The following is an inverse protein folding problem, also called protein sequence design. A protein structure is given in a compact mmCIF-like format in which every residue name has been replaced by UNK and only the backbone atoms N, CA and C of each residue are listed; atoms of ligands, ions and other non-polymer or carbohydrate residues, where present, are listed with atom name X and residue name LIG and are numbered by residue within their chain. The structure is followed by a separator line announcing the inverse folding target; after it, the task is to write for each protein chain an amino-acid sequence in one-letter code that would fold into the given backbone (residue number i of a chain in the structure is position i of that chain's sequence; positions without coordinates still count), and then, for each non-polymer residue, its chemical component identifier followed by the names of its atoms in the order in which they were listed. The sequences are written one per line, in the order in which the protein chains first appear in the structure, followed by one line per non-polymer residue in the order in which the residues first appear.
data_IF_414834362839
#
_entry.id   IF_414834362839
#
_cell.length_a   1.000
_cell.length_b   1.000
_cell.length_c   1.000
_cell.angle_alpha   90.00
_cell.angle_beta   90.00
_cell.angle_gamma   90.00
#
_symmetry.space_group_name_H-M   'P 1'
#
loop_
_entity.id
_entity.type
_entity.pdbx_description
1 polymer ?
#
# COMPACT_ATOMS: atom_id res chain seq x y z
N UNK A 1 -10.43 -54.26 -0.21
CA UNK A 1 -10.35 -53.39 -2.08
C UNK A 1 -9.18 -53.03 -2.05
N UNK A 2 -8.75 -53.82 -3.39
CA UNK A 2 -7.32 -53.26 -4.19
C UNK A 2 -7.50 -52.51 -4.82
N UNK A 3 -6.80 -51.18 -4.69
CA UNK A 3 -7.25 -50.46 -5.77
C UNK A 3 -6.16 -50.67 -7.03
N UNK A 4 -6.96 -50.19 -8.00
CA UNK A 4 -6.27 -51.01 -9.12
C UNK A 4 -5.23 -49.58 -9.44
N UNK A 5 -4.00 -49.62 -10.41
CA UNK A 5 -3.08 -48.92 -10.85
C UNK A 5 -3.72 -47.77 -11.93
N UNK A 6 -4.56 -48.24 -12.75
CA UNK A 6 -5.55 -47.67 -14.12
C UNK A 6 -6.47 -46.50 -12.96
N UNK A 7 -7.29 -47.15 -11.78
CA UNK A 7 -7.89 -46.17 -10.88
C UNK A 7 -6.83 -45.06 -9.98
N UNK A 8 -5.89 -45.34 -9.33
CA UNK A 8 -4.79 -44.78 -8.55
C UNK A 8 -4.46 -43.51 -10.10
N UNK A 9 -4.24 -44.10 -10.86
CA UNK A 9 -3.47 -43.25 -11.68
C UNK A 9 -4.83 -41.96 -12.08
N UNK A 10 -6.04 -42.24 -12.33
CA UNK A 10 -7.28 -41.49 -12.44
C UNK A 10 -7.37 -40.45 -11.47
N UNK A 11 -7.37 -41.24 -10.08
CA UNK A 11 -7.36 -40.33 -9.21
C UNK A 11 -6.38 -39.50 -8.89
N UNK A 12 -5.14 -39.43 -9.20
CA UNK A 12 -4.28 -38.60 -9.40
C UNK A 12 -3.93 -37.62 -10.24
N UNK A 13 -4.67 -37.96 -11.38
CA UNK A 13 -4.62 -36.99 -12.92
C UNK A 13 -6.06 -36.14 -12.48
N UNK A 14 -7.26 -36.37 -11.64
CA UNK A 14 -8.02 -35.80 -11.48
C UNK A 14 -7.67 -34.82 -10.48
N UNK A 15 -7.24 -35.04 -9.21
CA UNK A 15 -6.74 -34.05 -7.80
C UNK A 15 -5.83 -33.17 -8.62
N UNK A 16 -5.28 -33.68 -9.32
CA UNK A 16 -4.22 -32.98 -10.08
C UNK A 16 -4.86 -31.39 -11.04
N UNK A 17 -5.90 -32.01 -11.61
CA UNK A 17 -6.71 -31.21 -12.51
C UNK A 17 -7.34 -30.22 -11.49
N UNK A 18 -7.80 -30.50 -10.37
CA UNK A 18 -9.20 -29.73 -9.55
C UNK A 18 -8.13 -29.03 -8.84
N UNK A 19 -6.42 -29.70 -8.23
CA UNK A 19 -5.76 -28.78 -7.94
C UNK A 19 -5.56 -27.52 -8.66
N UNK A 20 -5.39 -27.57 -9.88
CA UNK A 20 -4.67 -26.48 -11.11
C UNK A 20 -5.98 -25.60 -11.29
N UNK A 21 -7.05 -26.39 -11.16
CA UNK A 21 -8.16 -25.08 -11.73
C UNK A 21 -8.35 -24.35 -10.22
N UNK A 22 -8.03 -24.80 -8.94
CA UNK A 22 -8.16 -23.67 -7.91
C UNK A 22 -7.06 -23.02 -7.44
N UNK A 23 -5.73 -23.38 -7.61
CA UNK A 23 -4.80 -22.64 -7.28
C UNK A 23 -4.51 -21.44 -8.36
N UNK A 24 -4.93 -21.81 -9.59
CA UNK A 24 -5.14 -20.83 -10.44
C UNK A 24 -5.34 -19.52 -10.53
N UNK A 25 -7.06 -19.23 -10.43
CA UNK A 25 -7.51 -18.03 -9.83
C UNK A 25 -7.09 -17.59 -8.82
N UNK A 26 -7.00 -18.81 -7.73
CA UNK A 26 -6.52 -18.29 -6.61
C UNK A 26 -5.08 -17.24 -6.49
N UNK A 27 -4.26 -17.52 -7.45
CA UNK A 27 -3.11 -16.95 -7.50
C UNK A 27 -3.63 -15.65 -8.34
N UNK A 28 -4.11 -15.58 -9.03
CA UNK A 28 -4.26 -14.19 -10.14
C UNK A 28 -4.95 -13.39 -9.17
N UNK A 29 -6.27 -14.03 -8.63
CA UNK A 29 -6.86 -12.81 -7.70
C UNK A 29 -5.50 -12.17 -6.49
N UNK A 30 -4.85 -13.00 -6.60
CA UNK A 30 -3.93 -12.34 -4.63
C UNK A 30 -3.12 -11.29 -5.62
N UNK A 31 -2.77 -12.07 -7.34
CA UNK A 31 -1.94 -10.94 -8.11
C UNK A 31 -2.23 -9.36 -8.33
N UNK A 32 -3.59 -9.62 -8.77
CA UNK A 32 -4.43 -8.17 -8.96
C UNK A 32 -4.67 -7.25 -8.15
N UNK A 33 -4.97 -7.91 -7.05
CA UNK A 33 -5.34 -7.65 -5.76
C UNK A 33 -3.68 -6.91 -4.66
N UNK A 34 -3.21 -6.86 -5.68
CA UNK A 34 -2.25 -6.51 -4.84
C UNK A 34 -1.44 -4.79 -5.35
N UNK A 35 -2.08 -5.04 -6.63
CA UNK A 35 -1.68 -3.70 -7.49
C UNK A 35 -1.86 -2.34 -6.92
N UNK A 36 -1.39 -1.36 -7.17
CA UNK A 36 -1.67 0.31 -7.10
C UNK A 36 -3.30 0.75 -7.77
N UNK A 37 -3.26 -0.27 -8.94
CA UNK A 37 -4.50 -0.37 -9.84
C UNK A 37 -5.82 -0.75 -8.74
N UNK A 38 -5.80 -1.98 -7.97
CA UNK A 38 -6.77 -2.48 -7.10
C UNK A 38 -6.80 -1.57 -6.04
N UNK A 39 -5.97 -1.07 -5.67
CA UNK A 39 -5.65 -0.13 -3.99
C UNK A 39 -6.45 1.42 -4.51
N UNK A 40 -6.61 1.94 -5.50
CA UNK A 40 -6.99 3.07 -6.12
C UNK A 40 -8.64 2.41 -6.55
N UNK A 41 -8.88 1.25 -6.17
CA UNK A 41 -10.33 1.49 -6.64
C UNK A 41 -10.88 1.97 -5.27
N UNK A 42 -10.68 2.24 -4.18
CA UNK A 42 -11.26 2.92 -3.19
C UNK A 42 -11.12 4.31 -3.35
N UNK A 43 -11.54 5.52 -3.21
CA UNK A 43 -11.00 6.98 -3.08
C UNK A 43 -10.45 7.16 -1.96
N UNK A 44 -10.62 6.68 -0.70
CA UNK A 44 -9.83 6.95 0.50
C UNK A 44 -8.32 6.59 0.85
N UNK A 45 -7.85 5.62 -0.86
CA UNK A 45 -6.54 5.31 -1.17
C UNK A 45 -5.97 6.30 -2.07
N UNK A 46 -6.60 7.17 -2.52
CA UNK A 46 -6.25 8.32 -3.52
C UNK A 46 -5.00 8.98 -3.49
N UNK A 47 -4.48 9.94 -1.86
CA UNK A 47 -3.59 10.16 -1.34
C UNK A 47 -2.02 9.39 -1.16
N UNK A 48 -2.25 7.81 -1.15
CA UNK A 48 -1.52 7.14 -0.99
C UNK A 48 -0.95 6.70 -2.37
N UNK A 49 -2.07 6.09 -3.24
CA UNK A 49 -1.93 5.63 -4.51
C UNK A 49 -0.48 6.89 -5.31
N UNK A 50 -1.37 8.24 -5.25
CA UNK A 50 -1.41 9.23 -6.32
C UNK A 50 0.34 9.33 -5.73
N UNK A 51 0.74 9.54 -4.25
CA UNK A 51 2.04 9.89 -4.02
C UNK A 51 3.24 8.67 -4.07
N UNK A 52 2.89 7.39 -3.79
CA UNK A 52 3.29 6.30 -4.57
C UNK A 52 3.85 6.09 -5.91
N UNK A 53 3.09 6.99 -6.59
CA UNK A 53 2.94 6.84 -8.07
C UNK A 53 4.20 7.82 -8.09
N UNK A 54 4.75 9.03 -7.55
CA UNK A 54 6.08 9.92 -7.65
C UNK A 54 6.98 9.10 -7.05
N UNK A 55 6.76 8.00 -6.49
CA UNK A 55 7.92 7.34 -5.71
C UNK A 55 9.06 6.75 -6.58
N UNK A 56 9.95 6.56 -5.99
CA UNK A 56 11.10 5.45 -7.52
C UNK A 56 10.64 4.20 -7.28
N UNK A 57 9.81 3.96 -6.50
CA UNK A 57 9.57 2.47 -6.23
C UNK A 57 8.24 1.97 -7.37
N UNK A 58 7.72 3.46 -7.71
CA UNK A 58 6.57 3.16 -8.80
C UNK A 58 6.88 1.93 -10.47
N UNK A 59 8.43 2.58 -10.13
CA UNK A 59 9.20 2.25 -11.67
C UNK A 59 9.30 3.29 -12.36
N UNK A 60 9.15 4.56 -11.83
CA UNK A 60 9.39 6.32 -12.43
C UNK A 60 10.97 6.27 -11.96
N UNK A 61 11.85 5.08 -11.11
CA UNK A 61 13.33 5.39 -10.79
C UNK A 61 13.61 5.09 -12.01
N UNK A 62 15.63 5.04 -11.78
CA UNK A 62 16.15 5.40 -13.21
C UNK A 62 16.52 3.63 -13.40
N UNK A 63 15.42 2.51 -12.84
CA UNK A 63 15.87 1.33 -12.90
C UNK A 63 14.91 0.49 -13.28
N UNK A 64 13.61 1.35 -13.66
CA UNK A 64 12.02 1.20 -14.48
C UNK A 64 11.78 0.11 -13.51
N UNK A 65 11.92 -0.80 -12.00
CA UNK A 65 11.50 -1.52 -10.85
C UNK A 65 10.56 -1.43 -10.42
N UNK A 66 9.17 -1.45 -10.61
CA UNK A 66 8.23 -1.46 -9.78
C UNK A 66 7.74 -2.57 -9.23
N UNK A 67 7.60 -2.14 -7.40
CA UNK A 67 7.37 -2.90 -6.46
C UNK A 67 5.42 -2.78 -6.41
N UNK A 68 5.05 -4.10 -5.89
CA UNK A 68 3.72 -4.17 -5.80
C UNK A 68 3.25 -3.25 -4.38
N UNK A 69 2.06 -2.52 -4.26
CA UNK A 69 1.89 -2.67 -2.22
C UNK A 69 2.06 -3.41 -1.75
N UNK A 70 1.77 -4.37 -1.79
CA UNK A 70 1.75 -5.64 -0.99
C UNK A 70 3.17 -5.94 -0.61
N UNK A 71 4.21 -5.40 -1.36
CA UNK A 71 5.66 -5.85 -1.38
C UNK A 71 6.35 -4.96 -0.23
N UNK A 72 5.63 -4.21 0.26
CA UNK A 72 5.95 -3.22 1.49
C UNK A 72 4.60 -3.63 2.01
N UNK A 73 3.45 -3.80 1.93
CA UNK A 73 2.79 -3.70 2.86
C UNK A 73 2.28 -5.20 3.78
N UNK A 74 3.29 -6.08 3.15
CA UNK A 74 2.60 -7.75 3.82
C UNK A 74 3.51 -8.24 3.77
N UNK A 75 3.66 -9.21 4.95
CA UNK A 75 4.98 -9.88 4.94
C UNK A 75 5.10 -10.99 4.43
N UNK A 76 6.98 -11.33 3.56
CA UNK A 76 7.10 -12.26 2.95
C UNK A 76 7.54 -13.61 3.82
N UNK A 77 7.65 -13.67 4.98
CA UNK A 77 8.26 -14.81 5.35
C UNK A 77 7.77 -16.08 5.85
N UNK A 78 6.44 -16.17 5.32
CA UNK A 78 5.66 -17.27 5.17
C UNK A 78 4.13 -17.40 4.65
N UNK A 79 3.89 -17.97 3.43
CA UNK A 79 3.25 -17.72 2.40
C UNK A 79 1.64 -17.47 3.36
N UNK A 80 1.48 -18.75 4.27
CA UNK A 80 0.28 -18.56 4.88
C UNK A 80 0.02 -17.61 5.84
N UNK A 81 1.05 -16.56 6.80
CA UNK A 81 1.10 -15.37 6.77
C UNK A 81 0.66 -14.36 6.24
N UNK A 82 1.32 -14.24 5.11
CA UNK A 82 1.13 -13.90 3.51
C UNK A 82 -0.45 -13.24 3.61
N UNK A 83 -0.76 -14.82 3.35
CA UNK A 83 -2.68 -14.41 2.78
C UNK A 83 -3.09 -14.23 3.99
N UNK A 84 -2.93 -15.25 5.89
CA UNK A 84 -3.34 -14.45 6.45
C UNK A 84 -3.54 -12.95 7.06
N UNK A 85 -2.73 -12.25 6.80
CA UNK A 85 -2.36 -10.25 7.00
C UNK A 85 -2.96 -10.22 5.22
N UNK A 86 -3.14 -10.30 4.83
CA UNK A 86 -3.57 -9.87 3.07
C UNK A 86 -5.08 -10.04 3.60
N UNK A 87 -6.15 -10.59 3.92
CA UNK A 87 -7.50 -11.39 4.26
C UNK A 87 -7.69 -10.77 5.16
N UNK A 88 -6.90 -10.34 6.04
CA UNK A 88 -7.67 -9.56 7.48
C UNK A 88 -7.36 -8.33 7.20
N UNK A 89 -6.51 -7.98 6.30
CA UNK A 89 -6.34 -6.28 6.02
C UNK A 89 -7.51 -5.85 5.01
N UNK A 90 -7.47 -6.59 3.94
CA UNK A 90 -8.67 -6.21 3.10
C UNK A 90 -9.91 -6.69 3.54
N UNK A 91 -10.52 -7.75 4.44
CA UNK A 91 -11.98 -7.64 5.51
C UNK A 91 -11.92 -6.58 6.13
N UNK A 92 -10.84 -5.88 7.29
CA UNK A 92 -10.54 -4.88 7.46
C UNK A 92 -11.16 -3.48 6.89
N UNK A 93 -10.04 -3.43 6.14
CA UNK A 93 -10.62 -2.20 5.10
C UNK A 93 -11.68 -1.90 4.67
N UNK A 94 -12.52 -3.11 4.15
CA UNK A 94 -13.45 -2.98 3.20
C UNK A 94 -14.53 -2.68 4.05
N UNK A 95 -14.95 -3.88 5.68
CA UNK A 95 -15.60 -3.13 6.30
C UNK A 95 -15.94 -1.50 6.91
N UNK A 96 -14.54 -1.23 6.98
CA UNK A 96 -14.62 0.40 7.66
C UNK A 96 -15.20 1.29 5.92
N UNK A 97 -14.76 0.63 4.63
CA UNK A 97 -15.52 1.18 3.71
C UNK A 97 -16.89 1.64 3.48
N UNK A 98 -17.64 0.23 3.93
CA UNK A 98 -18.74 -0.17 3.43
C UNK A 98 -19.67 0.28 5.06
N UNK A 99 -19.14 0.18 6.46
CA UNK A 99 -19.93 0.44 7.23
C UNK A 99 -19.52 1.41 8.63
N UNK A 100 -18.38 2.04 8.31
CA UNK A 100 -17.51 2.69 8.79
C UNK A 100 -17.03 4.29 8.10
N UNK A 101 -16.25 5.19 8.34
CA UNK A 101 -15.83 6.29 8.09
C UNK A 101 -14.76 6.40 7.53
N UNK A 102 -13.94 6.03 6.53
CA UNK A 102 -13.11 5.79 6.19
C UNK A 102 -12.34 6.96 6.22
N UNK A 103 -12.92 8.46 6.08
CA UNK A 103 -12.29 10.04 6.35
C UNK A 103 -11.88 9.98 7.77
N UNK A 104 -12.52 9.76 8.90
CA UNK A 104 -12.30 9.68 10.07
C UNK A 104 -10.76 9.39 10.32
N UNK A 105 -10.41 8.49 9.77
CA UNK A 105 -9.13 8.05 9.94
C UNK A 105 -8.14 9.25 9.59
N UNK A 106 -6.99 9.68 10.69
CA UNK A 106 -6.53 10.28 11.12
C UNK A 106 -4.74 10.11 10.31
N UNK A 107 -4.54 10.09 8.59
CA UNK A 107 -3.38 9.65 7.81
C UNK A 107 -2.42 10.48 8.89
N UNK A 108 -2.55 11.44 9.18
CA UNK A 108 -1.24 12.42 9.66
C UNK A 108 -0.32 11.52 10.64
N UNK A 109 -1.73 11.87 12.08
CA UNK A 109 -0.58 10.98 12.92
C UNK A 109 -0.64 9.87 12.65
N UNK A 110 -0.77 9.01 11.47
CA UNK A 110 -0.72 7.44 11.79
C UNK A 110 0.58 7.33 10.65
N UNK A 111 1.37 8.55 10.21
CA UNK A 111 2.78 8.19 9.85
C UNK A 111 4.08 8.53 10.45
N UNK A 112 3.19 8.46 12.12
CA UNK A 112 4.28 8.01 13.24
C UNK A 112 4.30 6.39 13.60
N UNK A 113 2.93 5.46 12.80
CA UNK A 113 2.46 4.31 13.27
C UNK A 113 3.02 3.60 11.77
N UNK A 114 3.92 3.70 10.94
CA UNK A 114 4.43 3.63 9.78
C UNK A 114 4.73 2.19 9.95
N UNK A 115 6.05 1.98 10.64
CA UNK A 115 6.44 0.88 11.19
C UNK A 115 5.39 -0.50 11.31
N UNK A 116 4.08 -0.19 11.43
CA UNK A 116 2.85 -1.24 12.06
C UNK A 116 3.01 -1.50 10.43
N UNK A 117 2.81 -1.04 9.55
CA UNK A 117 2.08 -1.16 7.99
C UNK A 117 3.05 -1.42 7.14
N UNK A 118 4.53 -1.64 7.48
CA UNK A 118 5.31 -1.36 6.51
C UNK A 118 6.58 -2.88 6.88
N UNK A 119 6.60 -4.09 6.13
CA UNK A 119 7.11 -5.05 6.76
C UNK A 119 8.38 -5.13 6.24
N UNK A 120 10.11 -5.24 6.79
CA UNK A 120 11.18 -5.37 6.78
C UNK A 120 11.27 -6.01 5.95
N UNK A 121 10.74 -7.36 5.24
CA UNK A 121 11.07 -8.74 4.89
C UNK A 121 10.59 -8.31 3.34
N UNK A 122 9.58 -7.14 3.26
CA UNK A 122 9.43 -6.68 2.39
C UNK A 122 10.10 -5.79 1.20
N UNK A 123 11.17 -5.09 2.47
CA UNK A 123 12.65 -4.39 1.94
C UNK A 123 13.40 -5.65 1.19
N UNK A 124 14.05 -5.96 2.13
CA UNK A 124 15.03 -7.38 1.79
C UNK A 124 14.96 -8.43 1.16
N UNK A 125 13.08 -8.62 0.61
CA UNK A 125 13.66 -9.25 -0.71
C UNK A 125 13.89 -8.91 -1.98
N UNK A 126 13.88 -7.38 -2.14
CA UNK A 126 14.38 -7.23 -3.13
C UNK A 126 15.98 -6.52 -3.11
N UNK A 127 16.38 -5.90 -1.88
CA UNK A 127 17.12 -5.59 -1.43
C UNK A 127 18.23 -6.53 -0.57
N UNK A 128 17.94 -7.47 -0.85
CA UNK A 128 18.73 -8.31 -0.19
C UNK A 128 19.97 -8.41 0.82
N UNK A 129 21.19 -7.55 0.24
CA UNK A 129 22.40 -7.50 0.09
C UNK A 129 22.59 -5.94 0.73
N UNK A 130 21.52 -4.91 1.12
CA UNK A 130 21.38 -3.72 0.77
C UNK A 130 22.22 -3.25 2.39
N UNK A 131 22.29 -4.14 3.45
CA UNK A 131 22.34 -4.02 5.51
C UNK A 131 24.32 -4.40 5.59
N UNK A 132 24.69 -5.82 4.42
CA UNK A 132 26.41 -6.08 3.93
C UNK A 132 26.96 -5.37 3.00
N UNK A 133 26.14 -5.09 1.90
CA UNK A 133 26.83 -4.01 0.98
C UNK A 133 27.64 -3.34 1.01
N UNK A 134 28.93 -3.05 0.40
CA UNK A 134 29.96 -2.14 0.62
C UNK A 134 29.69 -1.28 -0.32
N UNK A 135 29.20 -1.47 -1.65
CA UNK A 135 28.62 -0.54 -2.12
C UNK A 135 27.81 0.85 -1.66
N UNK A 136 27.06 0.94 -0.82
CA UNK A 136 26.68 1.69 -0.02
C UNK A 136 27.66 2.97 0.43
N UNK A 137 26.98 4.07 0.93
CA UNK A 137 28.05 5.30 1.52
C UNK A 137 28.41 4.65 3.13
N UNK A 138 29.55 5.16 3.44
CA UNK A 138 30.07 4.91 4.87
C UNK A 138 29.12 5.27 5.75
N UNK A 139 28.36 6.70 5.59
CA UNK A 139 27.41 6.42 6.77
C UNK A 139 26.04 6.13 6.95
N UNK A 140 25.63 5.51 5.35
CA UNK A 140 24.66 3.99 5.25
C UNK A 140 24.84 3.02 6.17
N UNK A 141 26.35 2.38 5.49
CA UNK A 141 27.52 0.94 6.40
C UNK A 141 26.91 1.46 7.77
N UNK A 142 26.85 2.30 8.16
CA UNK A 142 26.94 2.66 9.83
C UNK A 142 25.55 2.62 10.09
N UNK A 143 24.55 3.16 10.13
CA UNK A 143 23.46 2.63 9.95
C UNK A 143 22.78 1.30 9.79
N UNK A 144 23.32 0.51 8.93
CA UNK A 144 22.65 -0.61 8.60
C UNK A 144 23.80 -1.63 10.05
N UNK A 145 24.58 -1.70 9.89
CA UNK A 145 25.22 -1.70 11.58
C UNK A 145 24.47 -1.64 12.40
N UNK A 146 24.04 -0.76 12.59
CA UNK A 146 23.41 0.47 13.60
C UNK A 146 21.85 -0.59 13.99
N UNK A 147 21.28 -0.63 12.95
CA UNK A 147 19.99 -1.46 12.17
C UNK A 147 19.56 -2.64 13.12
N UNK A 148 20.99 -3.42 12.57
CA UNK A 148 21.35 -4.92 12.93
C UNK A 148 21.36 -5.26 13.75
N UNK A 149 22.32 -4.51 14.93
CA UNK A 149 22.94 -4.53 16.13
C UNK A 149 20.95 -4.46 17.23
N UNK A 150 20.39 -3.28 17.27
CA UNK A 150 18.97 -3.46 17.82
C UNK A 150 18.04 -4.62 17.41
N UNK A 151 18.36 -5.28 16.17
CA UNK A 151 17.06 -6.01 15.81
C UNK A 151 16.84 -7.31 16.92
N UNK A 152 15.45 -7.80 17.22
CA UNK A 152 15.06 -8.74 18.16
C UNK A 152 15.37 -7.94 19.46
N UNK A 153 15.90 -6.72 19.70
CA UNK A 153 15.63 -6.04 20.87
C UNK A 153 14.94 -5.09 20.83
N UNK A 154 14.32 -4.97 22.44
CA UNK A 154 13.49 -3.74 22.82
C UNK A 154 13.59 -2.13 22.44
N UNK A 155 14.71 -2.39 21.61
CA UNK A 155 14.88 -0.49 20.74
C UNK A 155 14.97 -1.17 19.13
N UNK A 156 14.09 -2.07 18.57
CA UNK A 156 14.13 -2.61 17.16
C UNK A 156 13.73 -1.52 16.62
N UNK A 157 14.37 -0.65 15.44
CA UNK A 157 14.22 -0.13 14.26
C UNK A 157 13.74 -1.08 13.37
N UNK A 158 12.97 -0.52 12.41
CA UNK A 158 12.50 -0.68 11.05
C UNK A 158 13.23 -0.29 9.87
N UNK A 159 13.13 -0.79 8.93
CA UNK A 159 13.75 0.20 7.65
C UNK A 159 12.97 1.54 6.74
N UNK A 160 12.04 1.47 7.41
CA UNK A 160 10.98 2.72 7.51
C UNK A 160 11.26 3.74 8.47
N UNK A 161 12.35 2.97 9.87
CA UNK A 161 11.99 4.24 10.67
C UNK A 161 12.74 5.25 10.28
N UNK A 162 13.72 4.63 9.75
CA UNK A 162 15.04 6.06 9.04
C UNK A 162 14.55 6.20 7.48
N UNK A 163 13.92 5.45 6.37
CA UNK A 163 13.58 5.25 5.41
C UNK A 163 11.83 6.15 5.37
N UNK A 164 11.54 7.56 6.07
CA UNK A 164 10.07 8.02 6.14
C UNK A 164 9.67 8.17 4.66
N UNK A 165 9.96 8.61 3.99
CA UNK A 165 9.45 8.25 1.98
C UNK A 165 9.14 7.79 1.39
N UNK A 166 10.32 6.18 1.48
CA UNK A 166 10.12 5.22 1.08
C UNK A 166 8.35 4.60 0.79
N UNK A 167 8.13 4.37 -0.61
CA UNK A 167 6.57 4.04 -1.01
C UNK A 167 5.69 5.12 -1.24
N UNK A 168 5.81 6.18 -0.62
CA UNK A 168 5.22 7.60 -0.55
C UNK A 168 5.54 8.96 -1.43
N UNK A 169 6.74 8.92 -1.74
CA UNK A 169 7.58 9.42 -1.84
C UNK A 169 7.70 11.21 -0.87
N UNK A 170 8.87 12.03 -0.83
CA UNK A 170 8.71 13.31 0.08
C UNK A 170 7.47 13.84 0.10
N UNK A 171 6.93 13.64 -0.53
CA UNK A 171 5.76 14.55 -0.92
C UNK A 171 4.59 14.18 0.07
N UNK A 172 4.80 13.42 0.40
CA UNK A 172 3.11 12.17 1.33
C UNK A 172 2.44 13.13 2.02
N UNK A 173 3.06 14.54 2.79
CA UNK A 173 2.48 14.56 3.83
C UNK A 173 1.41 15.87 2.88
N UNK A 174 2.33 16.44 2.08
CA UNK A 174 1.43 17.32 1.23
C UNK A 174 -0.17 16.49 0.76
N UNK A 175 0.33 15.39 0.14
CA UNK A 175 -0.95 14.75 -0.13
C UNK A 175 -2.19 14.56 0.84
N UNK A 176 -1.47 14.32 1.94
CA UNK A 176 -2.63 14.14 3.16
C UNK A 176 -3.07 15.54 3.73
N UNK A 177 -2.56 16.33 3.28
CA UNK A 177 -2.98 17.65 3.76
C UNK A 177 -4.21 17.91 2.59
N UNK A 178 -4.17 17.66 1.45
CA UNK A 178 -5.22 17.83 0.23
C UNK A 178 -6.28 17.20 0.69
N UNK A 179 -6.61 16.35 1.06
CA UNK A 179 -7.54 15.39 1.56
C UNK A 179 -8.16 15.47 3.14
N UNK A 180 -7.04 15.86 4.24
CA UNK A 180 -7.78 16.31 5.27
C UNK A 180 -6.60 17.82 5.69
N UNK A 181 -7.31 19.29 5.94
CA UNK A 181 -6.08 19.76 5.99
C UNK A 181 -6.47 20.38 7.57
N UNK A 182 -4.92 20.42 7.88
CA UNK A 182 -4.76 20.27 9.48
C UNK A 182 -5.29 22.00 10.06
N UNK A 183 -5.45 22.89 8.91
CA UNK A 183 -5.79 24.26 9.24
C UNK A 183 -7.13 24.61 8.34
N UNK A 184 -7.94 25.21 9.10
CA UNK A 184 -9.22 25.06 8.29
C UNK A 184 -9.21 26.19 7.17
N UNK A 185 -8.45 27.03 7.45
CA UNK A 185 -8.67 28.27 6.44
C UNK A 185 -7.94 27.88 5.18
N UNK A 186 -7.17 26.67 5.12
CA UNK A 186 -6.91 26.32 3.54
C UNK A 186 -7.67 24.83 3.59
N UNK A 187 -9.37 24.75 3.80
CA UNK A 187 -10.38 23.95 3.62
C UNK A 187 -10.27 23.98 1.44
N UNK A 188 -10.99 25.23 1.40
CA UNK A 188 -10.93 25.13 -0.36
C UNK A 188 -10.08 25.20 -0.71
N UNK A 189 -8.92 26.14 -0.59
CA UNK A 189 -7.58 25.55 -1.25
C UNK A 189 -6.56 24.37 -1.50
N UNK A 190 -7.14 23.70 -0.44
CA UNK A 190 -6.70 22.26 -0.38
C UNK A 190 -8.09 21.56 -1.00
N UNK A 191 -9.21 21.60 -0.86
CA UNK A 191 -10.44 21.29 -1.87
C UNK A 191 -9.57 21.39 -3.56
N UNK A 192 -9.96 22.52 -3.73
CA UNK A 192 -8.99 22.94 -5.66
C UNK A 192 -8.07 21.84 -6.15
N UNK A 193 -7.02 21.67 -4.70
CA UNK A 193 -5.66 20.71 -5.41
C UNK A 193 -6.07 19.90 -5.32
N UNK A 194 -6.81 18.90 -4.34
CA UNK A 194 -7.69 17.57 -3.92
C UNK A 194 -8.25 17.35 -5.82
N UNK A 195 -8.86 18.19 -6.11
CA UNK A 195 -9.27 17.88 -7.31
C UNK A 195 -8.99 17.90 -8.76
N UNK A 196 -7.56 19.38 -8.52
CA UNK A 196 -6.62 19.29 -9.83
C UNK A 196 -5.43 18.04 -9.58
N UNK A 197 -5.10 18.13 -9.00
CA UNK A 197 -4.16 16.46 -8.73
C UNK A 197 -4.83 15.67 -8.82
N UNK A 198 -6.09 14.87 -8.52
CA UNK A 198 -7.22 13.86 -8.96
C UNK A 198 -7.44 13.87 -10.56
N UNK A 199 -7.78 14.82 -10.86
CA UNK A 199 -7.79 15.13 -12.69
C UNK A 199 -6.25 14.70 -13.55
N UNK A 200 -5.54 15.26 -12.59
CA UNK A 200 -3.91 15.01 -13.58
C UNK A 200 -3.89 13.48 -13.22
N UNK A 201 -3.85 12.69 -12.76
CA UNK A 201 -3.85 11.43 -12.15
C UNK A 201 -4.95 10.43 -12.98
N UNK A 202 -5.92 10.32 -12.53
CA UNK A 202 -7.01 9.83 -13.46
C UNK A 202 -7.65 10.13 -14.68
N UNK A 203 -6.95 11.36 -14.80
CA UNK A 203 -7.30 11.74 -16.84
C UNK A 203 -9.14 11.78 -17.02
N UNK A 204 -8.97 10.66 -17.95
CA UNK A 204 -10.45 10.40 -18.67
C UNK A 204 -11.01 9.63 -17.54
N UNK A 205 -10.81 8.46 -16.62
CA UNK A 205 -10.97 8.16 -15.54
C UNK A 205 -11.83 9.30 -14.34
N UNK A 206 -11.26 10.20 -14.42
CA UNK A 206 -11.90 10.87 -13.33
C UNK A 206 -12.89 11.13 -12.48
N UNK A 207 -13.76 10.55 -11.76
CA UNK A 207 -15.06 10.73 -11.47
C UNK A 207 -15.19 11.60 -10.02
N UNK A 208 -15.56 12.80 -9.93
CA UNK A 208 -15.33 13.52 -8.95
C UNK A 208 -16.99 12.98 -7.40
N UNK A 209 -15.89 12.93 -5.98
CA UNK A 209 -16.97 12.20 -5.08
C UNK A 209 -18.24 13.35 -4.81
N UNK A 210 -19.42 12.83 -3.82
CA UNK A 210 -20.26 14.11 -3.81
C UNK A 210 -19.71 15.98 -3.77
N UNK A 211 -18.57 15.54 -2.53
CA UNK A 211 -18.09 16.52 -1.72
C UNK A 211 -17.47 17.33 -2.92
N UNK A 212 -16.94 16.86 -3.82
CA UNK A 212 -16.15 17.65 -5.27
C UNK A 212 -17.41 18.32 -5.90
N UNK A 213 -18.23 17.60 -6.05
CA UNK A 213 -19.68 17.76 -7.21
C UNK A 213 -20.02 19.37 -6.65
N UNK A 214 -20.32 19.36 -5.41
CA UNK A 214 -20.74 20.30 -4.30
C UNK A 214 -20.17 21.67 -4.79
N UNK A 215 -18.88 21.45 -4.48
CA UNK A 215 -17.60 22.11 -4.25
C UNK A 215 -17.43 23.01 -5.64
N UNK A 216 -17.54 22.46 -6.99
CA UNK A 216 -17.49 22.56 -8.44
C UNK A 216 -18.60 23.16 -8.64
N UNK A 217 -20.14 22.79 -8.70
CA UNK A 217 -21.18 23.16 -8.50
C UNK A 217 -22.08 24.94 -7.68
N UNK A 218 -21.14 24.93 -6.69
CA UNK A 218 -21.43 25.62 -5.86
C UNK A 218 -20.37 26.08 -5.42
N UNK A 219 -19.94 28.49 -5.77
CA UNK A 219 -19.15 28.71 -5.01
C UNK A 219 -18.52 28.52 -3.50
N UNK A 220 -17.18 28.08 -3.29
CA UNK A 220 -16.43 27.36 -2.27
C UNK A 220 -16.43 28.02 -1.30
N UNK A 221 -17.86 28.67 -0.43
CA UNK A 221 -18.33 29.15 0.64
C UNK A 221 -19.36 28.73 1.47
N UNK A 222 -19.69 27.14 1.69
CA UNK A 222 -20.37 26.34 1.89
C UNK A 222 -19.69 25.04 2.93
N UNK A 223 -19.25 24.42 3.23
CA UNK A 223 -18.69 23.50 3.84
C UNK A 223 -17.46 23.76 4.76
N UNK A 224 -17.21 24.52 5.33
CA UNK A 224 -16.60 24.30 6.58
C UNK A 224 -17.20 24.74 7.85
N UNK A 225 -18.34 23.82 8.17
CA UNK A 225 -18.70 23.66 9.78
C UNK A 225 -19.13 22.62 9.85
N UNK A 226 -18.72 22.00 10.96
CA UNK A 226 -19.43 20.68 11.54
C UNK A 226 -19.01 19.34 11.17
N UNK A 227 -18.17 18.62 11.52
CA UNK A 227 -18.19 18.23 12.88
C UNK A 227 -16.77 17.61 13.50
#
# INVERSE_FOLDING_TARGET
MKISKKLLALIILISGIIGFLVVLPVHYALEETSTDKFCVVCHEMDPMVIAYNDDAHSGKGPTGVKAKCVDCHIPHDNIAKYVLIKAKNGVMEGWVHFFGDPNAIDWHKNLKNREHFVFDNGCTSCHANVITSDKTSAQAQKMHAHYEKLKGTDKELKCVSCHFSAGHSVGFRNYLEYWKPTYSIYDKKMMEKKIQIKKAFFKDKYTPTKEEEEFMKGDGNKTASGH
#
